data_IF_042956242225
#
_entry.id   IF_042956242225
#
_cell.length_a   1.000
_cell.length_b   1.000
_cell.length_c   1.000
_cell.angle_alpha   90.00
_cell.angle_beta   90.00
_cell.angle_gamma   90.00
#
_symmetry.space_group_name_H-M   'P 1'
#
loop_
_entity.id
_entity.type
_entity.pdbx_description
1 polymer ?
#
# COMPACT_ATOMS: atom_id res chain seq x y z
N UNK A 1 -1.28 -21.14 -17.67
CA UNK A 1 -1.12 -20.07 -16.92
C UNK A 1 -2.38 -18.83 -16.73
N UNK A 2 -2.49 -19.07 -15.49
CA UNK A 2 -3.54 -18.07 -14.93
C UNK A 2 -3.24 -16.31 -15.95
N UNK A 3 -4.14 -15.74 -16.35
CA UNK A 3 -3.94 -14.49 -17.12
C UNK A 3 -4.13 -13.44 -15.52
N UNK A 4 -3.55 -12.63 -15.42
CA UNK A 4 -3.54 -11.63 -14.60
C UNK A 4 -3.08 -10.09 -15.11
N UNK A 5 -4.42 -9.40 -14.94
CA UNK A 5 -4.27 -7.68 -15.25
C UNK A 5 -3.82 -6.80 -13.93
N UNK A 6 -2.69 -6.47 -14.32
CA UNK A 6 -2.37 -5.20 -13.65
C UNK A 6 -2.68 -3.95 -13.59
N UNK A 7 -3.55 -3.50 -13.36
CA UNK A 7 -3.29 -1.80 -13.52
C UNK A 7 -2.00 -0.78 -12.50
N UNK A 8 -1.53 0.23 -13.01
CA UNK A 8 -0.24 0.61 -13.18
C UNK A 8 0.72 -0.03 -12.00
N UNK A 9 1.00 -0.59 -13.69
CA UNK A 9 2.28 -1.92 -13.80
C UNK A 9 3.33 -0.89 -13.71
N UNK A 10 3.47 0.05 -14.46
CA UNK A 10 4.93 1.10 -14.34
C UNK A 10 5.21 1.49 -12.98
N UNK A 11 4.18 1.67 -11.89
CA UNK A 11 3.96 2.39 -10.40
C UNK A 11 5.20 1.48 -9.80
N UNK A 12 5.30 2.01 -8.67
CA UNK A 12 6.07 1.62 -7.70
C UNK A 12 6.15 -0.10 -7.14
N UNK A 13 4.81 -0.59 -7.04
CA UNK A 13 4.25 -1.78 -6.30
C UNK A 13 4.48 -2.29 -7.79
N UNK A 14 3.74 -1.97 -8.76
CA UNK A 14 3.02 -2.73 -10.49
C UNK A 14 4.68 -3.29 -10.80
N UNK A 15 5.62 -2.21 -11.36
CA UNK A 15 6.99 -2.80 -11.61
C UNK A 15 7.50 -3.96 -11.22
N UNK A 16 7.22 -4.04 -9.65
CA UNK A 16 8.62 -5.31 -9.43
C UNK A 16 7.26 -6.44 -8.94
N UNK A 17 6.06 -6.11 -8.71
CA UNK A 17 4.83 -7.45 -8.92
C UNK A 17 4.81 -8.30 -10.54
N UNK A 18 4.83 -7.30 -11.19
CA UNK A 18 4.73 -7.72 -12.53
C UNK A 18 6.11 -8.61 -13.60
N UNK A 19 7.26 -7.66 -12.68
CA UNK A 19 8.26 -8.72 -12.85
C UNK A 19 8.31 -9.67 -12.22
N UNK A 20 8.24 -10.00 -10.74
CA UNK A 20 8.14 -11.25 -10.42
C UNK A 20 7.19 -11.90 -10.65
N UNK A 21 6.03 -11.77 -11.16
CA UNK A 21 4.65 -12.58 -11.98
C UNK A 21 5.41 -13.08 -13.60
N UNK A 22 6.01 -12.77 -14.22
CA UNK A 22 6.31 -12.49 -15.25
C UNK A 22 6.38 -14.20 -15.97
N UNK A 23 7.34 -15.01 -15.09
CA UNK A 23 7.53 -16.49 -15.40
C UNK A 23 6.53 -17.03 -15.03
N UNK A 24 5.53 -16.70 -14.35
CA UNK A 24 4.43 -17.74 -13.72
C UNK A 24 2.81 -17.41 -14.45
N UNK A 25 2.92 -16.07 -14.90
CA UNK A 25 1.76 -15.71 -15.28
C UNK A 25 1.42 -15.12 -16.66
N UNK A 26 0.41 -15.55 -17.50
CA UNK A 26 0.26 -14.00 -19.06
C UNK A 26 0.12 -12.92 -17.90
N UNK A 27 0.61 -12.21 -17.94
CA UNK A 27 0.36 -10.54 -17.72
C UNK A 27 -0.45 -9.95 -18.71
N UNK A 28 -1.18 -8.81 -18.41
CA UNK A 28 -2.18 -7.69 -19.20
C UNK A 28 -1.25 -6.48 -18.12
N UNK A 29 -0.54 -5.65 -18.89
CA UNK A 29 0.05 -4.56 -18.37
C UNK A 29 -0.47 -3.24 -19.11
N UNK A 30 -1.67 -3.32 -19.49
CA UNK A 30 -2.13 -1.78 -20.35
C UNK A 30 -1.65 -0.75 -19.64
N UNK A 31 -1.57 0.24 -20.76
CA UNK A 31 -0.97 1.86 -20.32
C UNK A 31 -2.35 2.48 -20.02
N UNK A 32 -2.57 3.44 -19.28
CA UNK A 32 -3.38 4.12 -19.08
C UNK A 32 -4.44 4.66 -20.14
N UNK A 33 -3.72 4.60 -21.14
CA UNK A 33 -4.67 5.36 -22.49
C UNK A 33 -5.21 3.84 -22.84
N UNK A 34 -4.44 2.67 -22.76
CA UNK A 34 -5.21 1.67 -23.28
C UNK A 34 -6.21 1.22 -22.43
N UNK A 35 -6.17 1.39 -20.77
CA UNK A 35 -7.36 0.55 -19.91
C UNK A 35 -7.55 1.76 -18.72
N UNK A 36 -8.39 3.04 -19.68
CA UNK A 36 -8.76 3.93 -18.50
C UNK A 36 -9.80 3.54 -17.63
N UNK A 37 -9.37 3.83 -16.32
CA UNK A 37 -9.74 2.70 -14.83
C UNK A 37 -11.33 3.81 -15.03
N UNK A 38 -11.57 4.84 -15.38
CA UNK A 38 -12.55 6.24 -15.07
C UNK A 38 -13.94 5.61 -16.38
N UNK A 39 -13.19 5.24 -17.56
CA UNK A 39 -14.29 4.91 -18.49
C UNK A 39 -14.70 2.91 -18.31
N UNK A 40 -15.69 3.19 -17.84
CA UNK A 40 -16.80 1.69 -17.76
C UNK A 40 -17.04 0.68 -19.02
N UNK A 41 -16.65 1.58 -19.95
CA UNK A 41 -16.82 1.20 -21.78
C UNK A 41 -15.77 0.66 -21.94
N UNK A 42 -14.68 1.74 -21.47
CA UNK A 42 -13.35 0.68 -22.11
C UNK A 42 -12.57 -0.49 -21.38
N UNK A 43 -13.40 -0.51 -20.05
CA UNK A 43 -13.01 -1.60 -18.85
C UNK A 43 -13.67 -2.48 -19.60
N UNK A 44 -14.92 -2.38 -19.63
CA UNK A 44 -16.02 -3.69 -20.49
C UNK A 44 -15.14 -4.32 -21.50
N UNK A 45 -14.76 -3.56 -22.35
CA UNK A 45 -14.32 -3.73 -23.75
C UNK A 45 -13.03 -4.64 -23.55
N UNK A 46 -11.95 -3.86 -22.72
CA UNK A 46 -10.52 -4.88 -22.65
C UNK A 46 -10.88 -6.14 -22.07
N UNK A 47 -11.03 -5.92 -20.62
CA UNK A 47 -11.58 -7.30 -19.40
C UNK A 47 -12.29 -8.40 -20.79
N UNK A 48 -12.80 -8.12 -21.41
CA UNK A 48 -14.05 -8.76 -22.39
C UNK A 48 -13.48 -9.51 -23.78
N UNK A 49 -12.28 -8.89 -24.23
CA UNK A 49 -11.25 -9.22 -25.01
C UNK A 49 -10.47 -10.22 -24.46
N UNK A 50 -9.82 -9.97 -23.22
CA UNK A 50 -8.91 -10.58 -22.47
C UNK A 50 -9.20 -11.40 -21.38
N UNK A 51 -10.29 -11.49 -20.94
CA UNK A 51 -10.55 -12.52 -19.81
C UNK A 51 -9.83 -13.17 -19.14
N UNK A 52 -8.72 -12.20 -18.41
CA UNK A 52 -8.42 -11.87 -17.39
C UNK A 52 -8.83 -12.92 -15.87
N UNK A 53 -8.29 -13.64 -15.42
CA UNK A 53 -8.53 -14.42 -14.31
C UNK A 53 -8.96 -13.49 -13.40
N UNK A 54 -7.84 -12.72 -12.63
CA UNK A 54 -7.87 -11.72 -11.58
C UNK A 54 -7.21 -10.24 -11.84
N UNK A 55 -7.84 -9.47 -11.39
CA UNK A 55 -7.42 -8.19 -11.71
C UNK A 55 -6.82 -7.64 -10.18
N UNK A 56 -5.78 -7.20 -10.28
CA UNK A 56 -4.73 -7.02 -9.62
C UNK A 56 -4.52 -5.00 -9.52
N UNK A 57 -5.05 -4.27 -8.73
CA UNK A 57 -5.57 -2.92 -9.04
C UNK A 57 -4.58 -2.12 -8.14
N UNK A 58 -3.34 -1.53 -8.72
CA UNK A 58 -2.33 -0.95 -8.15
C UNK A 58 -2.21 0.81 -8.39
N UNK A 59 -3.28 1.23 -9.47
CA UNK A 59 -3.08 2.53 -9.71
C UNK A 59 -4.28 3.02 -9.15
N UNK A 60 -3.47 4.24 -9.10
CA UNK A 60 -3.87 5.29 -7.55
C UNK A 60 -3.22 6.65 -7.65
N UNK A 61 -3.88 8.02 -7.82
CA UNK A 61 -3.51 9.02 -7.04
C UNK A 61 -3.22 8.60 -5.56
N UNK A 62 -2.08 8.45 -4.99
CA UNK A 62 -1.50 8.35 -3.63
C UNK A 62 -1.12 9.49 -3.47
N UNK A 63 -0.46 10.47 -3.64
CA UNK A 63 -0.34 11.88 -2.88
C UNK A 63 -0.94 12.67 -1.89
N UNK A 64 -0.98 12.11 -0.67
CA UNK A 64 -2.11 12.68 0.16
C UNK A 64 -2.23 14.69 0.03
N UNK A 65 -1.07 15.21 -0.19
CA UNK A 65 -1.55 16.60 -0.53
C UNK A 65 -2.13 16.73 -1.34
N UNK A 66 -1.55 16.63 -3.25
CA UNK A 66 -2.33 16.26 -4.12
C UNK A 66 -3.71 16.32 -4.23
N UNK A 67 -4.19 14.93 -3.29
CA UNK A 67 -5.41 14.88 -3.04
C UNK A 67 -6.77 15.45 -2.23
N UNK A 68 -6.16 16.50 -1.47
CA UNK A 68 -6.47 17.22 -0.73
C UNK A 68 -6.44 19.10 -1.88
N UNK A 69 -5.95 18.66 -2.52
CA UNK A 69 -5.58 19.89 -2.94
C UNK A 69 -6.52 19.85 -4.06
N UNK A 70 -6.80 18.66 -4.77
CA UNK A 70 -7.53 18.23 -6.08
C UNK A 70 -8.54 17.14 -5.71
N UNK A 71 -9.66 17.19 -4.73
CA UNK A 71 -10.38 16.02 -4.32
C UNK A 71 -11.53 15.87 -5.60
N UNK A 72 -12.00 16.76 -6.71
CA UNK A 72 -12.78 15.65 -7.81
C UNK A 72 -12.23 14.41 -8.29
N UNK A 73 -11.17 14.96 -9.05
CA UNK A 73 -9.90 14.19 -9.26
C UNK A 73 -9.54 12.67 -8.73
N UNK A 74 -9.22 12.94 -7.41
CA UNK A 74 -8.80 12.06 -6.64
C UNK A 74 -10.23 11.15 -6.60
N UNK A 75 -11.34 11.72 -6.11
CA UNK A 75 -12.76 10.97 -6.52
C UNK A 75 -13.41 10.55 -7.75
N UNK A 76 -12.93 10.65 -8.73
CA UNK A 76 -12.78 10.15 -9.74
C UNK A 76 -11.62 8.83 -10.13
N UNK A 77 -10.34 9.24 -9.88
CA UNK A 77 -9.30 8.00 -10.26
C UNK A 77 -9.74 6.94 -8.61
N UNK A 78 -10.04 7.57 -7.78
CA UNK A 78 -9.82 6.42 -6.34
C UNK A 78 -11.03 5.80 -6.05
N UNK A 79 -11.87 6.64 -6.31
CA UNK A 79 -13.46 6.07 -5.89
C UNK A 79 -14.15 5.65 -7.46
N UNK A 80 -14.38 6.23 -8.22
CA UNK A 80 -14.83 6.09 -9.20
C UNK A 80 -14.78 4.97 -10.39
N UNK A 81 -13.22 4.94 -10.36
CA UNK A 81 -12.42 3.98 -11.07
C UNK A 81 -12.45 2.63 -10.34
N UNK A 82 -12.08 2.87 -9.19
CA UNK A 82 -12.56 1.39 -7.95
C UNK A 82 -13.61 0.33 -8.74
N UNK A 83 -15.39 1.36 -8.86
CA UNK A 83 -16.47 1.06 -8.48
C UNK A 83 -16.77 0.32 -10.14
N UNK A 84 -15.61 0.83 -10.98
CA UNK A 84 -15.84 0.72 -12.39
C UNK A 84 -15.64 -0.41 -12.64
N UNK A 85 -14.04 -0.40 -12.33
CA UNK A 85 -13.49 -2.28 -11.71
C UNK A 85 -14.16 -3.22 -10.97
N UNK A 86 -14.75 -3.03 -10.48
CA UNK A 86 -15.86 -3.57 -9.82
C UNK A 86 -16.83 -4.39 -9.95
N UNK A 87 -17.33 -3.93 -10.62
CA UNK A 87 -18.43 -4.28 -11.75
C UNK A 87 -18.08 -4.73 -12.70
N UNK A 88 -17.11 -4.43 -13.47
CA UNK A 88 -16.76 -5.22 -14.54
C UNK A 88 -15.82 -6.56 -13.84
N UNK A 89 -15.27 -6.60 -12.69
CA UNK A 89 -15.09 -7.94 -12.15
C UNK A 89 -16.15 -9.06 -11.90
N UNK A 90 -16.85 -8.54 -11.22
CA UNK A 90 -18.34 -9.05 -10.94
C UNK A 90 -18.85 -9.26 -12.43
N UNK A 91 -18.94 -8.76 -13.46
CA UNK A 91 -19.79 -9.04 -14.53
C UNK A 91 -19.01 -10.09 -15.31
N UNK A 92 -17.83 -10.41 -15.19
CA UNK A 92 -17.09 -11.18 -16.06
C UNK A 92 -16.64 -12.48 -14.94
N UNK A 93 -16.63 -12.14 -14.09
CA UNK A 93 -15.91 -13.22 -12.71
C UNK A 93 -14.68 -13.30 -12.58
N UNK A 94 -14.35 -12.34 -12.60
CA UNK A 94 -12.68 -12.01 -12.49
C UNK A 94 -12.40 -11.74 -10.77
N UNK A 95 -11.53 -11.71 -10.07
CA UNK A 95 -10.98 -12.34 -8.47
C UNK A 95 -10.81 -10.94 -9.08
N UNK A 96 -11.01 -9.97 -7.91
CA UNK A 96 -10.26 -8.31 -7.95
C UNK A 96 -9.48 -8.19 -6.21
N UNK A 97 -8.59 -7.91 -7.06
CA UNK A 97 -7.57 -7.52 -5.98
C UNK A 97 -7.56 -5.69 -5.59
N UNK A 98 -7.60 -5.09 -4.50
CA UNK A 98 -7.72 -3.75 -5.09
C UNK A 98 -6.77 -3.01 -3.71
N UNK A 99 -6.33 -2.59 -3.72
CA UNK A 99 -4.91 -1.48 -2.54
C UNK A 99 -5.55 -0.73 -2.22
N UNK A 100 -5.97 -0.68 -1.41
CA UNK A 100 -6.45 0.51 -0.30
C UNK A 100 -5.30 1.03 0.58
N UNK A 101 -5.49 1.70 1.76
CA UNK A 101 -4.30 1.95 2.41
C UNK A 101 -4.62 2.39 4.25
N UNK A 102 -3.76 2.14 4.76
CA UNK A 102 -3.74 2.47 6.13
C UNK A 102 -4.38 3.84 6.59
N UNK A 103 -4.25 5.01 5.42
CA UNK A 103 -4.84 6.29 5.76
C UNK A 103 -6.04 6.03 5.71
N UNK A 104 -6.64 4.90 5.63
CA UNK A 104 -8.36 4.73 5.95
C UNK A 104 -8.57 4.89 8.08
N UNK A 105 -7.17 4.90 8.66
CA UNK A 105 -7.15 4.77 9.78
C UNK A 105 -6.65 6.37 10.50
N UNK A 106 -6.43 7.45 9.31
CA UNK A 106 -5.99 8.64 9.50
C UNK A 106 -6.99 9.56 10.70
N UNK A 107 -6.83 9.76 11.64
CA UNK A 107 -7.90 10.31 12.49
C UNK A 107 -8.11 9.62 13.58
N UNK A 108 -8.07 8.32 13.44
CA UNK A 108 -8.21 7.58 14.85
C UNK A 108 -7.53 7.90 15.82
N UNK A 109 -8.67 7.44 17.17
CA UNK A 109 -7.57 7.89 18.65
C UNK A 109 -7.29 7.10 19.17
N UNK A 110 -7.79 5.69 18.96
CA UNK A 110 -7.22 4.24 19.26
C UNK A 110 -6.13 3.94 19.59
N UNK A 111 -5.14 3.45 20.78
CA UNK A 111 -3.81 3.37 20.75
C UNK A 111 -3.52 1.91 20.37
N UNK A 112 -2.39 1.41 19.91
CA UNK A 112 -1.94 0.21 19.69
C UNK A 112 -2.11 -0.32 17.95
N UNK A 113 -2.07 -1.77 18.16
CA UNK A 113 -2.15 -1.88 16.26
C UNK A 113 -3.64 -1.85 16.25
N UNK A 114 -4.21 -1.32 15.33
CA UNK A 114 -5.42 -1.39 14.64
C UNK A 114 -5.94 -2.22 13.77
N UNK A 115 -6.64 -3.44 14.58
CA UNK A 115 -7.27 -4.15 13.05
C UNK A 115 -8.55 -3.96 12.45
N UNK A 116 -9.04 -4.50 11.40
CA UNK A 116 -10.25 -3.94 10.67
C UNK A 116 -11.58 -3.56 11.13
N UNK A 117 -11.66 -3.93 12.84
CA UNK A 117 -13.05 -4.08 13.04
C UNK A 117 -13.23 -2.57 13.61
N UNK A 118 -11.63 -1.93 13.87
CA UNK A 118 -11.84 -0.69 14.47
C UNK A 118 -12.53 0.48 13.43
N UNK A 119 -13.32 0.88 14.57
CA UNK A 119 -14.07 2.30 13.66
C UNK A 119 -13.43 3.15 12.96
N UNK A 120 -13.66 3.42 11.75
CA UNK A 120 -12.94 4.45 10.47
C UNK A 120 -13.63 5.66 10.61
N UNK A 121 -12.73 7.06 10.15
CA UNK A 121 -13.65 8.06 9.96
C UNK A 121 -12.31 9.16 9.70
N UNK A 122 -11.60 8.85 8.56
CA UNK A 122 -10.65 9.28 8.23
C UNK A 122 -10.89 10.96 8.01
N UNK A 123 -9.83 11.81 7.84
CA UNK A 123 -9.64 13.17 8.48
C UNK A 123 -9.45 13.61 6.98
N UNK A 124 -8.39 13.41 6.08
CA UNK A 124 -7.69 13.45 4.89
C UNK A 124 -8.98 12.85 3.34
N UNK A 125 -8.64 13.60 2.70
CA UNK A 125 -9.55 13.13 1.73
C UNK A 125 -9.02 11.96 0.71
N UNK A 126 -8.22 11.37 0.72
CA UNK A 126 -7.09 10.35 0.10
C UNK A 126 -7.90 8.99 1.09
N UNK A 127 -7.87 9.21 2.73
CA UNK A 127 -8.31 8.00 3.04
C UNK A 127 -9.82 8.11 2.79
N UNK A 128 -10.59 8.95 3.24
CA UNK A 128 -12.06 9.08 2.60
C UNK A 128 -12.28 8.46 0.99
N UNK A 129 -11.38 8.82 0.15
CA UNK A 129 -12.00 8.03 -0.59
C UNK A 129 -11.35 6.36 -0.76
N UNK A 130 -10.17 6.15 -0.18
CA UNK A 130 -10.00 4.64 0.30
C UNK A 130 -11.08 4.23 0.34
N UNK A 131 -11.37 4.80 1.66
CA UNK A 131 -12.55 4.10 2.42
C UNK A 131 -13.79 3.83 1.50
N UNK A 132 -14.06 4.92 1.00
CA UNK A 132 -15.06 4.61 0.11
C UNK A 132 -15.19 3.78 -1.07
N UNK A 133 -14.10 3.59 -1.48
CA UNK A 133 -14.16 2.70 -2.72
C UNK A 133 -14.01 1.18 -2.14
N UNK A 134 -13.05 1.43 -1.13
CA UNK A 134 -14.01 -0.40 0.18
C UNK A 134 -15.07 -0.86 0.10
N UNK A 135 -16.14 0.58 0.35
CA UNK A 135 -17.50 0.01 0.95
C UNK A 135 -18.18 -0.31 -0.60
N UNK A 136 -18.08 0.27 -1.96
CA UNK A 136 -18.45 0.48 -3.19
C UNK A 136 -17.79 -1.24 -4.10
N UNK A 137 -16.43 -0.86 -3.61
CA UNK A 137 -15.92 -2.45 -4.27
C UNK A 137 -16.57 -3.59 -3.61
N UNK A 138 -16.73 -3.64 -2.59
CA UNK A 138 -17.24 -4.85 -1.73
C UNK A 138 -19.30 -5.03 -2.06
N UNK A 139 -19.76 -3.66 -1.69
CA UNK A 139 -21.07 -3.93 -2.13
C UNK A 139 -20.91 -4.05 -4.27
N UNK A 140 -20.51 -4.22 -4.74
CA UNK A 140 -20.65 -4.41 -6.45
C UNK A 140 -20.02 -6.02 -6.45
N UNK A 141 -18.88 -5.58 -5.69
CA UNK A 141 -17.99 -7.36 -6.52
C UNK A 141 -17.74 -7.81 -5.08
N UNK A 142 -18.74 -8.69 -4.12
CA UNK A 142 -18.39 -9.53 -2.68
C UNK A 142 -17.32 -9.84 -2.56
N UNK A 143 -17.04 -10.94 -3.70
CA UNK A 143 -15.14 -11.60 -3.74
C UNK A 143 -14.04 -11.08 -3.77
N UNK A 144 -14.71 -9.20 -3.87
CA UNK A 144 -13.27 -8.19 -4.17
C UNK A 144 -12.45 -8.46 -2.64
N UNK A 145 -11.13 -8.27 -3.03
CA UNK A 145 -10.34 -8.27 -1.78
C UNK A 145 -9.79 -6.82 -1.59
N UNK A 146 -10.24 -6.20 -1.01
CA UNK A 146 -9.28 -4.84 -0.27
C UNK A 146 -7.95 -5.16 0.53
N UNK A 147 -6.76 -4.37 0.21
CA UNK A 147 -6.18 -4.46 1.18
C UNK A 147 -5.80 -3.30 1.59
N UNK A 148 -5.43 -2.80 2.94
CA UNK A 148 -5.20 -1.95 3.38
C UNK A 148 -3.67 -1.85 3.67
N UNK A 149 -2.88 -1.17 2.72
CA UNK A 149 -1.29 -1.14 2.51
C UNK A 149 -0.67 -0.14 3.22
N UNK A 150 0.08 -0.76 4.01
CA UNK A 150 0.72 0.61 4.77
C UNK A 150 2.11 1.24 3.64
N UNK A 151 2.40 2.51 4.31
CA UNK A 151 3.85 2.82 3.74
C UNK A 151 4.73 1.90 3.03
N UNK A 152 5.44 2.35 1.79
CA UNK A 152 6.35 0.87 1.52
C UNK A 152 7.63 1.63 0.98
N UNK A 153 9.00 0.51 1.12
CA UNK A 153 9.98 1.56 0.76
C UNK A 153 10.48 0.21 -0.21
N UNK A 154 12.01 0.91 -0.44
CA UNK A 154 12.81 0.48 -1.78
C UNK A 154 13.84 1.04 -1.86
N UNK A 155 15.03 0.68 -2.52
CA UNK A 155 15.98 1.61 -2.96
C UNK A 155 15.71 1.69 -4.43
N UNK A 156 16.58 2.39 -5.37
CA UNK A 156 16.32 2.42 -6.32
C UNK A 156 16.69 1.63 -7.31
N UNK A 157 16.07 1.09 -8.47
CA UNK A 157 16.10 -0.01 -9.05
C UNK A 157 16.49 0.78 -10.88
N UNK A 158 17.74 0.10 -11.47
CA UNK A 158 17.55 0.18 -12.93
C UNK A 158 15.93 0.13 -13.42
N UNK A 159 15.36 1.07 -14.29
CA UNK A 159 14.19 0.86 -15.00
C UNK A 159 12.71 0.16 -14.34
N UNK A 160 13.21 0.99 -12.98
CA UNK A 160 11.84 0.53 -12.18
C UNK A 160 11.47 2.11 -11.23
N UNK A 161 9.97 2.51 -11.64
CA UNK A 161 9.71 3.26 -10.53
C UNK A 161 10.04 3.48 -8.98
N UNK A 162 10.98 5.02 -8.81
CA UNK A 162 11.23 5.24 -7.30
C UNK A 162 10.60 6.32 -6.60
N UNK A 163 9.89 6.19 -5.81
CA UNK A 163 9.20 7.72 -5.17
C UNK A 163 10.62 7.84 -3.74
N UNK A 164 10.46 8.75 -3.30
CA UNK A 164 10.81 8.91 -1.68
C UNK A 164 10.05 8.57 -0.87
N UNK A 165 11.13 7.92 -0.41
CA UNK A 165 10.49 6.54 1.06
C UNK A 165 11.29 6.89 2.25
N UNK A 166 10.70 6.10 2.98
CA UNK A 166 11.74 6.38 4.50
C UNK A 166 13.26 6.09 4.60
N UNK A 167 13.60 4.96 3.95
CA UNK A 167 14.99 3.94 3.52
C UNK A 167 15.87 5.68 2.45
N UNK A 168 15.39 5.65 1.21
CA UNK A 168 16.10 6.71 0.99
C UNK A 168 16.39 8.18 1.48
N UNK A 169 15.21 8.67 2.08
CA UNK A 169 15.37 9.44 3.43
C UNK A 169 16.34 9.40 4.40
N UNK A 170 16.34 8.73 5.01
CA UNK A 170 17.52 8.24 6.08
C UNK A 170 18.70 8.06 5.24
N UNK A 171 18.70 6.97 4.19
CA UNK A 171 19.88 7.27 3.43
C UNK A 171 20.53 8.42 3.37
N UNK A 172 20.13 9.11 2.80
CA UNK A 172 20.31 10.58 1.92
C UNK A 172 20.92 11.46 3.36
N UNK A 173 19.95 11.62 4.26
CA UNK A 173 20.62 12.33 5.62
C UNK A 173 21.78 11.96 6.46
N UNK A 174 22.39 10.55 6.12
CA UNK A 174 23.75 9.74 6.53
C UNK A 174 24.23 10.46 5.47
N UNK A 175 24.09 10.35 3.90
CA UNK A 175 25.00 10.87 3.31
C UNK A 175 25.66 12.27 3.36
N UNK A 176 24.56 12.97 3.64
CA UNK A 176 25.02 14.53 3.69
C UNK A 176 24.88 14.80 4.98
N UNK A 177 24.83 14.47 5.62
CA UNK A 177 25.10 14.92 6.96
C UNK A 177 23.98 15.55 7.66
N UNK A 178 23.03 15.69 7.03
CA UNK A 178 21.63 16.74 7.18
C UNK A 178 20.46 15.65 8.44
N UNK A 179 20.40 16.56 9.81
CA UNK A 179 19.38 15.77 10.38
C UNK A 179 18.14 16.15 9.93
N UNK A 180 17.25 14.86 10.14
CA UNK A 180 15.51 14.90 9.68
C UNK A 180 15.03 14.79 11.15
N UNK A 181 14.09 15.50 10.71
CA UNK A 181 12.90 15.56 11.70
C UNK A 181 11.57 14.20 11.71
N UNK A 182 11.57 13.71 12.46
CA UNK A 182 10.65 12.68 12.79
C UNK A 182 9.55 12.64 13.86
N UNK A 183 8.64 12.66 13.84
CA UNK A 183 7.53 12.58 14.47
C UNK A 183 7.26 11.77 15.56
N UNK A 184 7.31 12.43 17.36
CA UNK A 184 7.38 11.48 18.41
C UNK A 184 5.96 10.91 18.69
N UNK A 185 4.43 11.44 17.94
CA UNK A 185 3.29 11.08 18.18
C UNK A 185 2.57 10.55 16.99
N UNK A 186 3.56 9.95 16.01
CA UNK A 186 3.10 9.37 14.62
C UNK A 186 3.42 7.60 15.00
N UNK A 187 2.18 6.68 14.99
CA UNK A 187 2.68 5.10 14.78
C UNK A 187 2.15 4.96 13.42
N UNK A 188 3.01 4.30 12.67
CA UNK A 188 2.86 3.31 11.31
C UNK A 188 3.50 2.32 10.88
N UNK A 189 3.93 1.80 10.41
CA UNK A 189 3.91 0.66 10.17
C UNK A 189 4.83 0.79 8.45
N UNK A 190 5.85 0.97 8.58
CA UNK A 190 6.38 0.78 7.11
C UNK A 190 7.13 -0.44 6.42
N UNK A 191 6.96 -0.57 5.56
CA UNK A 191 7.09 -2.64 4.78
C UNK A 191 7.83 -2.76 3.45
N UNK A 192 8.78 -3.20 3.24
CA UNK A 192 9.43 -3.54 2.28
C UNK A 192 8.41 -3.85 1.26
N UNK A 193 8.66 -3.38 0.33
CA UNK A 193 7.69 -4.00 -1.15
C UNK A 193 8.18 -5.04 -1.60
N UNK A 194 9.22 -6.02 -1.84
CA UNK A 194 9.82 -6.89 -1.70
C UNK A 194 9.01 -7.83 -1.12
N UNK A 195 8.06 -7.77 0.25
CA UNK A 195 7.90 -8.97 0.83
C UNK A 195 6.05 -8.64 0.64
N UNK A 196 5.38 -7.32 -0.24
CA UNK A 196 4.21 -6.90 -0.46
C UNK A 196 3.96 -7.95 -1.74
N UNK A 197 5.01 -7.87 -2.78
CA UNK A 197 5.35 -8.45 -3.90
C UNK A 197 5.65 -10.24 -4.14
N UNK A 198 5.45 -10.73 -2.89
CA UNK A 198 5.74 -12.21 -2.41
C UNK A 198 4.48 -11.95 -1.67
N UNK A 199 3.39 -11.72 -1.06
CA UNK A 199 2.54 -12.03 -0.79
C UNK A 199 1.18 -11.65 -1.83
N UNK A 200 1.27 -10.66 -2.38
CA UNK A 200 0.45 -10.04 -3.13
C UNK A 200 -0.38 -12.09 -3.89
N UNK A 201 0.07 -12.94 -4.55
CA UNK A 201 -0.10 -13.86 -5.26
C UNK A 201 -0.76 -14.85 -4.46
N UNK A 202 -0.77 -14.57 -2.69
CA UNK A 202 -2.08 -15.64 -2.05
C UNK A 202 -3.00 -15.07 -1.57
N UNK A 203 -2.79 -13.37 -1.41
CA UNK A 203 -4.09 -12.81 -1.99
C UNK A 203 -5.29 -13.02 -2.52
N UNK A 204 -5.25 -13.81 -3.77
CA UNK A 204 -5.90 -13.92 -4.77
C UNK A 204 -6.89 -15.38 -4.03
N UNK A 205 -6.40 -15.86 -3.14
CA UNK A 205 -7.01 -17.27 -2.31
C UNK A 205 -7.66 -16.54 -1.54
N UNK A 206 -7.48 -15.12 -0.81
CA UNK A 206 -8.53 -15.27 0.26
C UNK A 206 -10.09 -14.66 -0.21
N UNK A 207 -11.12 -14.74 0.76
CA UNK A 207 -12.14 -14.68 0.62
C UNK A 207 -12.84 -12.83 0.63
N UNK A 208 -13.39 -12.82 -0.13
CA UNK A 208 -14.07 -11.62 -0.54
C UNK A 208 -13.90 -10.30 0.97
N UNK A 209 -13.37 -9.86 1.12
CA UNK A 209 -13.13 -8.35 2.43
C UNK A 209 -12.07 -7.83 2.55
N UNK A 210 -12.13 -6.63 3.82
CA UNK A 210 -11.08 -5.98 3.71
C UNK A 210 -9.85 -6.47 4.71
N UNK A 211 -8.61 -6.81 4.25
CA UNK A 211 -7.36 -7.22 5.10
C UNK A 211 -6.62 -6.08 5.15
N UNK A 212 -6.02 -5.47 6.45
CA UNK A 212 -4.40 -4.90 6.89
C UNK A 212 -3.49 -5.83 6.45
N UNK A 213 -2.72 -4.55 5.37
CA UNK A 213 -1.30 -5.59 4.54
C UNK A 213 -0.43 -5.02 4.61
N UNK A 214 0.34 -5.11 5.27
CA UNK A 214 2.07 -4.77 5.73
C UNK A 214 2.95 -4.89 7.18
N UNK A 215 3.60 -4.19 7.21
CA UNK A 215 4.50 -4.42 8.72
C UNK A 215 3.86 -3.85 9.61
N UNK A 216 3.06 -4.88 10.84
CA UNK A 216 2.94 -4.06 12.19
C UNK A 216 4.25 -3.29 12.20
N UNK A 217 3.85 -2.22 13.13
CA UNK A 217 4.89 -1.35 13.99
C UNK A 217 4.73 -0.49 15.21
N UNK A 218 5.27 -1.02 16.71
CA UNK A 218 4.57 -0.57 17.88
C UNK A 218 5.64 0.30 18.17
N UNK A 219 6.94 1.16 17.82
CA UNK A 219 7.45 2.17 17.60
C UNK A 219 6.89 3.23 16.89
N UNK A 220 6.94 4.55 17.60
CA UNK A 220 6.58 5.86 17.03
C UNK A 220 8.19 6.22 15.93
N UNK A 221 7.72 6.79 14.81
CA UNK A 221 8.21 7.21 13.98
C UNK A 221 9.95 7.75 13.93
N UNK A 222 10.20 8.53 15.12
CA UNK A 222 10.96 8.77 15.73
C UNK A 222 11.70 7.65 16.16
N UNK A 223 11.48 6.97 17.21
CA UNK A 223 12.08 5.70 17.76
C UNK A 223 12.49 5.24 16.19
N UNK A 224 11.40 4.76 15.44
CA UNK A 224 11.85 3.33 14.15
C UNK A 224 13.10 4.09 13.58
N UNK A 225 13.43 5.53 13.02
CA UNK A 225 14.39 6.00 12.85
C UNK A 225 15.92 5.71 13.57
N UNK A 226 15.89 6.07 14.80
CA UNK A 226 16.82 5.49 15.49
C UNK A 226 17.42 4.22 15.77
N UNK A 227 15.96 2.80 15.56
CA UNK A 227 16.29 1.72 15.12
C UNK A 227 16.95 1.30 13.80
N UNK A 228 16.65 1.98 12.69
CA UNK A 228 17.12 2.26 11.73
C UNK A 228 18.81 2.48 10.95
N UNK A 229 18.49 4.13 12.18
CA UNK A 229 19.97 4.03 12.21
C UNK A 229 21.06 3.33 12.67
N UNK A 230 20.37 2.33 13.80
CA UNK A 230 21.25 1.49 14.52
C UNK A 230 21.31 0.53 13.17
N UNK A 231 20.33 -0.18 12.56
CA UNK A 231 20.61 -1.77 11.66
C UNK A 231 21.76 -0.91 10.91
N UNK A 232 21.64 0.20 10.48
CA UNK A 232 22.92 0.62 9.49
C UNK A 232 24.39 1.29 10.18
N UNK A 233 24.49 0.72 11.27
CA UNK A 233 25.99 1.11 12.52
C UNK A 233 25.90 2.25 12.13
N UNK A 234 25.06 3.24 11.86
CA UNK A 234 25.49 5.05 11.90
C UNK A 234 25.74 5.53 13.25
N UNK A 235 27.31 5.90 13.08
CA UNK A 235 27.75 6.24 14.60
C UNK A 235 27.38 7.69 15.03
N UNK A 236 26.12 8.37 14.09
CA UNK A 236 25.80 9.97 14.43
C UNK A 236 23.86 9.12 14.39
N UNK A 237 23.56 9.19 15.68
CA UNK A 237 22.21 9.08 16.18
C UNK A 237 21.69 10.04 16.27
N UNK A 238 22.53 11.86 15.86
CA UNK A 238 21.26 12.81 16.11
C UNK A 238 20.80 13.28 14.79
N UNK A 239 21.14 12.43 13.49
CA UNK A 239 20.59 12.34 12.22
C UNK A 239 19.49 12.32 12.53
N UNK A 240 18.81 11.48 13.42
CA UNK A 240 17.48 11.45 13.53
C UNK A 240 17.03 12.72 15.15
N UNK A 241 16.17 13.50 14.62
CA UNK A 241 15.84 14.73 15.81
C UNK A 241 14.31 14.52 15.77
N UNK A 242 14.36 14.25 17.00
CA UNK A 242 12.58 14.35 17.34
C UNK A 242 11.62 15.56 17.21
N UNK A 243 10.86 15.34 16.65
CA UNK A 243 9.40 16.54 16.90
C UNK A 243 8.24 16.53 17.17
N UNK A 244 7.91 16.97 18.43
CA UNK A 244 7.04 17.02 19.41
C UNK A 244 6.18 17.89 19.50
N UNK A 245 6.66 18.45 18.32
CA UNK A 245 5.59 19.52 17.63
C UNK A 245 4.56 18.62 16.45
N UNK A 246 4.65 18.48 15.91
CA UNK A 246 4.40 17.50 15.23
C UNK A 246 3.09 16.22 15.11
N UNK A 247 1.96 16.13 15.27
CA UNK A 247 0.93 15.73 15.88
C UNK A 247 0.78 16.15 17.15
N UNK A 248 1.00 17.56 17.79
CA UNK A 248 0.95 17.98 19.05
C UNK A 248 -0.37 17.77 19.88
N UNK A 249 -1.39 18.41 18.82
CA UNK A 249 -2.76 18.50 19.14
C UNK A 249 -3.01 16.83 19.31
N UNK A 250 -3.10 15.65 18.45
CA UNK A 250 -3.58 14.39 19.02
C UNK A 250 -2.28 13.40 18.81
N UNK A 251 -2.55 12.14 19.01
CA UNK A 251 -1.55 11.13 18.36
C UNK A 251 -2.04 10.77 17.47
N UNK A 252 -1.38 10.38 16.14
CA UNK A 252 -1.36 10.09 15.13
C UNK A 252 -1.27 8.72 14.59
N UNK A 253 -2.46 7.64 14.99
CA UNK A 253 -2.10 6.23 14.65
C UNK A 253 -2.69 5.50 13.74
N UNK A 254 -1.85 5.17 12.75
CA UNK A 254 -2.07 4.54 11.59
C UNK A 254 -1.40 2.67 11.62
N UNK A 255 -0.96 2.18 12.80
CA UNK A 255 -0.19 1.41 12.88
C UNK A 255 -1.16 0.17 12.76
N UNK A 256 -0.91 -0.93 11.64
CA UNK A 256 -2.09 -2.27 11.54
C UNK A 256 -2.16 -3.15 12.41
N UNK A 257 -2.71 -4.11 12.64
CA UNK A 257 -2.61 -5.74 12.81
C UNK A 257 -3.09 -6.46 11.64
N UNK A 258 -2.06 -7.22 11.48
CA UNK A 258 -2.27 -8.44 10.31
C UNK A 258 -2.90 -9.34 10.89
N UNK A 259 -3.44 -10.09 12.09
CA UNK A 259 -4.00 -11.15 12.25
C UNK A 259 -5.17 -11.58 11.69
N UNK A 260 -5.82 -10.60 11.19
CA UNK A 260 -6.94 -11.19 10.49
C UNK A 260 -6.42 -11.79 8.92
N UNK A 261 -5.84 -11.46 8.21
CA UNK A 261 -4.97 -11.97 6.92
C UNK A 261 -4.05 -13.26 7.18
N UNK A 262 -3.48 -13.11 8.58
CA UNK A 262 -2.86 -14.54 8.68
C UNK A 262 -3.58 -15.62 8.94
N UNK A 263 -4.52 -15.64 9.43
CA UNK A 263 -5.51 -16.63 9.90
C UNK A 263 -6.36 -16.76 8.66
N UNK A 264 -7.34 -15.69 7.82
CA UNK A 264 -7.36 -16.10 6.61
C UNK A 264 -6.65 -17.02 5.92
N UNK A 265 -5.62 -16.78 5.57
CA UNK A 265 -4.58 -17.40 4.54
C UNK A 265 -4.09 -18.83 5.07
N UNK A 266 -4.52 -18.92 6.26
CA UNK A 266 -3.74 -20.00 6.72
C UNK A 266 -2.17 -19.91 6.91
N UNK A 267 -1.88 -18.54 7.29
CA UNK A 267 -0.47 -18.39 7.71
C UNK A 267 0.35 -18.53 6.54
N UNK A 268 -0.51 -18.47 5.41
CA UNK A 268 0.08 -18.03 3.60
C UNK A 268 1.05 -16.68 3.51
N UNK A 269 0.22 -15.71 3.83
CA UNK A 269 0.50 -13.92 4.22
C UNK A 269 1.29 -14.11 5.38
N UNK A 270 2.41 -13.43 5.17
CA UNK A 270 2.96 -13.09 6.61
C UNK A 270 4.07 -11.71 6.40
N UNK A 271 4.17 -11.14 7.09
CA UNK A 271 5.26 -9.47 7.09
C UNK A 271 6.01 -9.95 8.11
N UNK A 272 7.35 -9.59 8.25
CA UNK A 272 8.35 -8.96 9.25
C UNK A 272 7.62 -8.09 10.28
N UNK A 273 7.56 -7.89 11.45
CA UNK A 273 7.39 -6.21 11.63
C UNK A 273 8.53 -5.46 11.19
N UNK A 274 8.32 -4.01 11.25
CA UNK A 274 8.79 -2.83 10.55
C UNK A 274 10.77 -2.66 10.70
N UNK A 275 10.68 -3.29 12.01
CA UNK A 275 12.17 -2.81 12.23
C UNK A 275 13.00 -4.47 11.80
N UNK A 276 12.69 -5.23 12.05
CA UNK A 276 12.92 -6.61 11.54
C UNK A 276 12.99 -6.66 9.54
N UNK A 277 11.64 -6.27 9.10
CA UNK A 277 11.86 -5.84 7.55
C UNK A 277 12.50 -5.02 7.15
N UNK A 278 13.40 -4.01 7.93
CA UNK A 278 14.41 -2.64 7.66
C UNK A 278 15.66 -3.87 8.11
N UNK A 279 15.76 -4.67 8.60
CA UNK A 279 16.85 -5.62 9.26
C UNK A 279 17.02 -6.42 7.67
N UNK A 280 16.11 -7.12 7.29
CA UNK A 280 16.06 -8.39 6.48
C UNK A 280 16.47 -7.41 4.95
N UNK A 281 15.86 -6.54 4.88
CA UNK A 281 15.71 -5.32 3.40
C UNK A 281 17.55 -5.16 3.84
N UNK A 282 18.17 -5.14 4.98
CA UNK A 282 19.85 -4.28 4.58
C UNK A 282 20.62 -5.92 4.37
N UNK A 283 20.12 -6.83 4.58
CA UNK A 283 20.76 -8.18 4.80
C UNK A 283 20.59 -8.74 3.43
N UNK A 284 19.47 -8.17 2.94
CA UNK A 284 19.81 -8.49 0.93
C UNK A 284 20.08 -7.59 -0.11
N UNK A 285 20.33 -6.52 0.51
CA UNK A 285 20.45 -4.97 -0.44
C UNK A 285 22.53 -5.26 -0.20
N UNK A 286 22.99 -6.23 0.56
CA UNK A 286 24.55 -6.43 0.50
C UNK A 286 24.85 -7.50 -0.29
#
# INVERSE_FOLDING_TARGET
>A
MEKVLITGASGFVGSRLARSLSSSCELLTPSHREFDITSLQALRHYVGLHRPHAIVHLAALSNTGYCEEHPQESYLVNVAGVENLARVAAEYGCKLIFFSSDQVYNGNLEAGLLDESVPVAPENHYGRHKLLAEERALELCPDCVALRATWMYDTPHAGMHTHRNFVVNVKEAIRLGTPLRFATREFRGITWVGEVVRNVPHTLLLPGGVYNFGAENRLNTYETALAYLRILQCPDLSLAVADEERFSSHVRNISISTRKIVEASHGAIQFADTVEGLRQFEHCAR
#
